data_IF_197595343123
#
_entry.id   IF_197595343123
#
_cell.length_a   1.000
_cell.length_b   1.000
_cell.length_c   1.000
_cell.angle_alpha   90.00
_cell.angle_beta   90.00
_cell.angle_gamma   90.00
#
_symmetry.space_group_name_H-M   'P 1'
#
loop_
_entity.id
_entity.type
_entity.pdbx_description
1 polymer ?
#
# COMPACT_ATOMS: atom_id res chain seq x y z
N UNK A 1 15.71 -4.38 -12.13
CA UNK A 1 15.30 -3.29 -12.23
C UNK A 1 14.31 -2.49 -11.09
N UNK A 2 14.55 -1.84 -10.43
CA UNK A 2 13.36 -1.04 -9.72
C UNK A 2 12.11 -0.62 -10.69
N UNK A 3 11.29 -1.21 -10.66
CA UNK A 3 9.95 -0.91 -10.84
C UNK A 3 9.29 0.52 -10.57
N UNK A 4 10.37 1.46 -11.23
CA UNK A 4 9.88 2.72 -10.77
C UNK A 4 8.02 2.97 -11.39
N UNK A 5 7.75 3.68 -10.31
CA UNK A 5 6.51 3.58 -11.14
C UNK A 5 6.43 5.13 -12.08
N UNK A 6 5.35 5.13 -12.84
CA UNK A 6 5.40 6.25 -13.57
C UNK A 6 4.56 7.41 -13.14
N UNK A 7 4.59 8.76 -13.16
CA UNK A 7 4.13 10.08 -12.83
C UNK A 7 2.56 9.65 -13.24
N UNK A 8 1.89 9.49 -14.42
CA UNK A 8 1.16 8.81 -14.64
C UNK A 8 -0.26 8.26 -13.77
N UNK A 9 0.53 7.11 -13.22
CA UNK A 9 0.41 5.95 -12.20
C UNK A 9 -0.02 6.59 -10.86
N UNK A 10 0.61 7.60 -10.45
CA UNK A 10 0.07 8.03 -9.34
C UNK A 10 -0.64 9.42 -9.31
N UNK A 11 -0.81 9.49 -10.58
CA UNK A 11 -1.52 11.15 -11.13
C UNK A 11 -2.78 10.08 -10.92
N UNK A 12 -3.21 8.96 -11.59
CA UNK A 12 -4.47 8.12 -11.36
C UNK A 12 -4.64 7.78 -10.01
N UNK A 13 -3.99 7.25 -9.27
CA UNK A 13 -4.02 6.49 -8.15
C UNK A 13 -4.76 8.60 -6.82
N UNK A 14 -4.09 9.15 -7.20
CA UNK A 14 -4.76 10.52 -6.60
C UNK A 14 -6.02 11.00 -7.09
N UNK A 15 -6.34 10.91 -8.13
CA UNK A 15 -7.89 11.58 -9.08
C UNK A 15 -8.93 10.89 -8.54
N UNK A 16 -8.89 9.65 -8.18
CA UNK A 16 -9.50 8.33 -7.25
C UNK A 16 -10.08 8.81 -5.77
N UNK A 17 -9.00 9.81 -5.52
CA UNK A 17 -9.34 10.37 -4.23
C UNK A 17 -10.60 11.44 -4.13
N UNK A 18 -10.59 12.11 -4.91
CA UNK A 18 -11.56 13.33 -5.21
C UNK A 18 -12.95 12.61 -6.19
N UNK A 19 -12.60 11.55 -6.88
CA UNK A 19 -13.84 10.91 -7.83
C UNK A 19 -13.94 9.82 -7.64
N UNK A 20 -14.53 9.08 -6.47
CA UNK A 20 -14.24 7.44 -6.77
C UNK A 20 -14.90 6.97 -8.25
N UNK A 21 -14.01 6.48 -9.04
CA UNK A 21 -13.95 5.65 -10.15
C UNK A 21 -14.84 4.45 -9.90
N UNK A 22 -16.02 4.27 -10.04
CA UNK A 22 -16.77 3.04 -9.27
C UNK A 22 -17.61 2.62 -10.54
N UNK A 23 -17.34 2.82 -11.67
CA UNK A 23 -17.95 2.19 -13.00
C UNK A 23 -17.41 1.11 -13.22
N UNK A 24 -18.20 -0.09 -14.13
CA UNK A 24 -17.65 -1.43 -14.37
C UNK A 24 -17.99 -2.38 -13.47
N UNK A 25 -18.86 -2.36 -12.84
CA UNK A 25 -19.71 -3.40 -12.31
C UNK A 25 -18.69 -3.41 -10.73
N UNK A 26 -18.07 -2.24 -9.93
CA UNK A 26 -18.21 -2.47 -8.67
C UNK A 26 -19.01 -2.51 -7.38
N UNK A 27 -18.90 -3.63 -6.73
CA UNK A 27 -20.12 -3.74 -5.57
C UNK A 27 -19.75 -3.57 -4.23
N UNK A 28 -20.51 -2.57 -3.58
CA UNK A 28 -19.98 -2.15 -2.32
C UNK A 28 -19.91 -3.71 -1.40
N UNK A 29 -18.99 -3.91 -0.93
CA UNK A 29 -18.68 -5.28 0.12
C UNK A 29 -19.06 -5.32 1.36
N UNK A 30 -18.35 -4.08 2.21
CA UNK A 30 -18.99 -3.80 3.49
C UNK A 30 -18.62 -2.03 3.68
N UNK A 31 -18.78 -1.84 4.91
CA UNK A 31 -19.02 -0.33 5.26
C UNK A 31 -18.75 -0.91 6.97
N UNK A 32 -17.59 0.45 7.49
CA UNK A 32 -17.46 0.44 9.00
C UNK A 32 -16.60 1.18 9.57
N UNK A 33 -16.79 1.86 10.34
CA UNK A 33 -16.03 3.15 10.67
C UNK A 33 -16.32 4.22 9.68
N UNK A 34 -17.37 4.77 9.12
CA UNK A 34 -16.56 5.81 7.96
C UNK A 34 -15.77 5.35 6.69
N UNK A 35 -15.68 4.15 6.65
CA UNK A 35 -14.61 3.12 5.47
C UNK A 35 -15.59 2.91 4.88
N UNK A 36 -15.83 2.66 3.61
CA UNK A 36 -16.24 1.64 2.34
C UNK A 36 -15.29 0.78 1.76
N UNK A 37 -15.66 -0.20 1.61
CA UNK A 37 -14.89 -1.81 1.09
C UNK A 37 -15.83 -1.68 -0.47
N UNK A 38 -15.53 -1.80 -1.90
CA UNK A 38 -15.91 -2.10 -3.03
C UNK A 38 -15.11 -3.17 -3.24
N UNK A 39 -15.75 -4.22 -3.99
CA UNK A 39 -15.20 -5.35 -4.59
C UNK A 39 -15.59 -5.70 -5.96
N UNK A 40 -14.86 -5.59 -7.16
CA UNK A 40 -14.92 -5.69 -8.37
C UNK A 40 -14.67 -7.65 -8.93
N UNK A 41 -15.51 -8.41 -9.20
CA UNK A 41 -15.19 -9.69 -9.88
C UNK A 41 -14.72 -9.70 -11.08
N UNK A 42 -13.42 -10.06 -11.24
CA UNK A 42 -12.80 -10.53 -12.26
C UNK A 42 -13.25 -12.17 -12.67
N UNK A 43 -14.17 -12.21 -14.05
CA UNK A 43 -14.64 -13.74 -14.62
C UNK A 43 -13.60 -14.51 -15.12
N UNK A 44 -12.83 -14.07 -15.43
CA UNK A 44 -11.49 -14.70 -16.51
C UNK A 44 -10.68 -15.67 -14.87
N UNK A 45 -10.22 -14.62 -14.22
CA UNK A 45 -9.08 -15.58 -13.13
C UNK A 45 -10.10 -15.91 -12.37
N UNK A 46 -11.41 -15.76 -11.79
CA UNK A 46 -12.11 -15.48 -10.39
C UNK A 46 -11.54 -14.72 -9.39
N UNK A 47 -10.98 -13.77 -9.32
CA UNK A 47 -10.14 -12.85 -8.26
C UNK A 47 -10.67 -11.74 -8.27
N UNK A 48 -10.99 -11.35 -6.78
CA UNK A 48 -11.58 -9.63 -6.83
C UNK A 48 -10.22 -9.10 -6.48
N UNK A 49 -10.42 -7.71 -7.13
CA UNK A 49 -10.05 -6.36 -7.15
C UNK A 49 -10.53 -5.42 -6.09
N UNK A 50 -10.37 -4.82 -5.14
CA UNK A 50 -11.02 -4.17 -4.06
C UNK A 50 -10.29 -2.53 -4.32
N UNK A 51 -11.46 -1.88 -3.80
CA UNK A 51 -11.50 -0.35 -3.76
C UNK A 51 -12.18 0.36 -2.28
N UNK A 52 -11.02 1.35 -1.76
CA UNK A 52 -11.29 1.76 -0.01
C UNK A 52 -11.64 3.11 -0.31
N UNK A 53 -12.69 3.54 0.40
CA UNK A 53 -12.73 4.75 0.53
C UNK A 53 -13.13 5.49 1.77
N UNK A 54 -12.78 6.03 2.02
CA UNK A 54 -13.47 6.89 3.83
C UNK A 54 -12.15 7.67 4.58
N UNK A 55 -12.29 8.30 5.03
CA UNK A 55 -11.41 8.87 6.27
C UNK A 55 -11.63 8.73 7.56
N UNK A 56 -10.30 8.54 8.20
CA UNK A 56 -9.62 8.31 9.44
C UNK A 56 -9.71 9.53 10.30
N UNK A 57 -10.97 10.18 10.64
CA UNK A 57 -10.90 11.30 11.08
C UNK A 57 -10.27 11.64 12.54
N UNK A 58 -9.48 11.19 13.13
CA UNK A 58 -8.94 10.65 14.37
C UNK A 58 -6.94 10.83 14.26
N UNK A 59 -7.00 10.19 13.22
CA UNK A 59 -5.62 10.27 12.89
C UNK A 59 -5.33 11.64 11.79
N UNK A 60 -4.37 12.20 11.52
CA UNK A 60 -3.77 12.91 10.72
C UNK A 60 -2.97 12.04 9.34
N UNK A 61 -2.90 12.54 8.27
CA UNK A 61 -2.67 11.83 7.55
C UNK A 61 -0.76 11.60 6.91
N UNK A 62 -0.34 12.56 7.54
CA UNK A 62 1.46 11.86 7.87
C UNK A 62 1.18 11.14 8.70
N UNK A 63 0.95 11.01 9.88
CA UNK A 63 1.07 9.83 10.69
C UNK A 63 0.60 8.52 9.92
N UNK A 64 -0.65 8.23 9.43
CA UNK A 64 -0.90 7.46 8.75
C UNK A 64 -0.52 6.72 6.97
N UNK A 65 0.74 7.72 6.89
CA UNK A 65 1.67 7.61 6.27
C UNK A 65 2.47 6.64 6.69
N UNK A 66 3.20 7.18 7.41
CA UNK A 66 4.21 6.84 8.54
C UNK A 66 4.42 5.35 9.00
N UNK A 67 3.01 5.24 9.67
CA UNK A 67 2.64 3.90 10.33
C UNK A 67 2.68 2.87 9.09
N UNK A 68 2.45 3.17 8.08
CA UNK A 68 2.10 2.21 6.97
C UNK A 68 3.53 2.29 6.39
N UNK A 69 4.41 2.85 6.30
CA UNK A 69 6.11 2.65 5.73
C UNK A 69 6.66 2.13 6.88
N UNK A 70 6.79 2.17 8.00
CA UNK A 70 7.05 1.39 9.12
C UNK A 70 7.29 -0.22 9.44
N UNK A 71 7.91 -1.02 8.57
CA UNK A 71 8.12 -2.35 8.48
C UNK A 71 8.24 -2.90 9.86
N UNK A 72 8.95 -2.17 11.03
CA UNK A 72 9.28 -2.71 12.21
C UNK A 72 7.90 -2.64 12.70
N UNK A 73 7.43 -1.65 13.31
CA UNK A 73 6.01 -0.81 13.87
C UNK A 73 5.26 -1.69 13.26
N UNK A 74 5.39 -2.08 11.89
CA UNK A 74 4.07 -3.49 11.40
C UNK A 74 4.10 -4.62 11.68
N UNK A 75 5.29 -5.12 12.06
CA UNK A 75 5.28 -6.13 12.92
C UNK A 75 4.98 -6.46 14.34
N UNK A 76 5.04 -5.07 14.81
CA UNK A 76 4.53 -4.92 16.65
C UNK A 76 3.18 -5.36 16.48
N UNK A 77 2.35 -4.30 15.88
CA UNK A 77 0.71 -4.02 15.70
C UNK A 77 -0.10 -5.15 15.29
N UNK A 78 0.89 -5.57 13.85
CA UNK A 78 -0.08 -6.16 12.83
C UNK A 78 -0.18 -7.95 13.03
N UNK A 79 -1.10 -8.64 13.81
CA UNK A 79 -1.03 -10.03 14.07
C UNK A 79 -1.38 -10.64 12.95
N UNK A 80 -1.14 -10.54 11.53
CA UNK A 80 -1.79 -11.07 10.50
C UNK A 80 -0.03 -11.69 9.38
N UNK A 81 0.56 -10.78 10.14
CA UNK A 81 2.20 -10.84 9.73
C UNK A 81 2.83 -12.05 10.05
N UNK A 82 3.63 -12.95 9.29
CA UNK A 82 4.07 -13.98 9.56
C UNK A 82 5.71 -13.72 9.33
N UNK A 83 5.93 -13.08 8.09
CA UNK A 83 7.27 -12.29 8.16
C UNK A 83 7.42 -11.26 7.09
N UNK A 84 8.15 -10.00 7.43
CA UNK A 84 7.78 -8.78 6.42
C UNK A 84 9.43 -8.13 6.71
N UNK A 85 9.56 -8.08 5.55
CA UNK A 85 11.08 -6.96 5.15
C UNK A 85 11.34 -6.69 3.50
N UNK A 86 12.07 -5.46 4.06
CA UNK A 86 12.90 -5.04 3.04
C UNK A 86 14.09 -5.84 2.22
N UNK A 87 13.85 -5.91 1.05
CA UNK A 87 15.21 -5.89 0.28
C UNK A 87 16.62 -5.14 -0.17
N UNK A 88 17.54 -4.77 0.31
CA UNK A 88 18.17 -4.04 -0.08
C UNK A 88 18.66 -4.29 -1.45
N UNK A 89 18.02 -3.57 -2.49
CA UNK A 89 18.54 -3.51 -3.42
C UNK A 89 20.05 -3.16 -3.84
N UNK A 90 20.98 -4.64 -3.82
CA UNK A 90 22.37 -4.01 -3.78
C UNK A 90 22.71 -3.64 -5.37
N UNK A 91 23.23 -2.40 -5.41
CA UNK A 91 23.64 -1.90 -6.37
C UNK A 91 25.02 -2.37 -6.66
N UNK A 92 24.91 -2.87 -7.90
CA UNK A 92 26.26 -3.95 -8.68
C UNK A 92 27.19 -2.44 -8.71
N UNK A 93 27.78 -1.75 -7.47
CA UNK A 93 28.84 -0.92 -8.13
C UNK A 93 29.91 -2.12 -8.11
N UNK A 94 30.25 -1.33 -9.87
CA UNK A 94 31.26 -2.38 -10.67
C UNK A 94 32.32 -1.10 -9.44
N UNK A 95 33.26 -1.94 -8.95
CA UNK A 95 34.94 -1.67 -8.23
C UNK A 95 35.76 -0.51 -9.48
N UNK A 96 35.58 0.29 -9.14
CA UNK A 96 36.42 1.23 -9.76
C UNK A 96 36.61 2.59 -9.16
N UNK A 97 37.80 3.32 -8.63
CA UNK A 97 38.24 3.74 -7.75
C UNK A 97 37.93 5.09 -7.84
N UNK A 98 36.60 5.68 -6.95
CA UNK A 98 36.50 7.18 -6.86
C UNK A 98 35.70 7.25 -5.37
N UNK A 99 36.43 8.21 -4.85
CA UNK A 99 35.73 9.43 -3.72
C UNK A 99 34.59 9.71 -3.91
N UNK A 100 33.74 9.71 -3.90
CA UNK A 100 32.28 10.69 -3.77
C UNK A 100 31.21 10.07 -2.63
N UNK A 101 31.17 10.72 -1.74
CA UNK A 101 30.52 11.46 -1.35
C UNK A 101 28.93 12.07 -1.20
N UNK A 102 28.56 11.10 0.19
CA UNK A 102 27.35 11.39 1.05
C UNK A 102 26.46 12.83 0.29
N UNK A 103 26.08 12.34 -1.22
CA UNK A 103 24.96 13.37 -1.53
C UNK A 103 23.89 13.22 -1.90
N UNK A 104 23.14 12.25 -1.13
CA UNK A 104 21.95 11.86 -1.86
C UNK A 104 20.52 11.56 -0.61
N UNK A 105 21.19 12.03 0.43
CA UNK A 105 19.63 11.56 1.63
C UNK A 105 18.92 13.29 1.47
N UNK A 106 19.56 14.31 1.26
CA UNK A 106 18.37 15.45 2.15
C UNK A 106 17.69 15.46 0.75
N UNK A 107 17.88 14.93 -0.76
CA UNK A 107 17.13 15.23 -1.66
C UNK A 107 15.79 13.83 -1.94
N UNK A 108 16.29 13.13 -1.26
CA UNK A 108 15.16 11.88 -0.84
C UNK A 108 14.49 11.96 0.21
N UNK A 109 14.82 12.83 0.90
CA UNK A 109 14.39 13.60 2.59
C UNK A 109 12.72 14.63 2.02
N UNK A 110 13.06 15.07 1.34
CA UNK A 110 12.64 16.28 0.95
C UNK A 110 10.98 15.88 -0.28
N UNK A 111 11.66 14.93 -1.22
CA UNK A 111 10.48 14.21 -1.97
C UNK A 111 9.83 12.97 -1.49
N UNK A 112 10.08 12.41 -0.07
CA UNK A 112 9.66 11.52 0.24
C UNK A 112 8.19 12.03 1.18
N UNK A 113 8.12 13.29 1.59
CA UNK A 113 7.32 13.55 2.58
C UNK A 113 5.91 13.99 2.36
N UNK A 114 5.40 13.90 0.88
CA UNK A 114 4.18 13.91 -0.46
C UNK A 114 3.66 12.66 -1.07
N UNK A 115 4.41 11.94 -0.95
CA UNK A 115 4.21 9.80 -1.32
C UNK A 115 4.47 8.94 -0.31
N UNK A 116 2.87 8.52 0.46
CA UNK A 116 2.93 7.06 0.22
C UNK A 116 1.44 6.53 0.30
N UNK A 117 0.89 6.21 -0.34
CA UNK A 117 -0.69 5.42 0.00
C UNK A 117 -0.24 4.01 -0.37
N UNK A 118 -1.24 2.79 0.41
CA UNK A 118 -0.63 1.73 0.79
C UNK A 118 -1.64 0.79 -0.39
N UNK A 119 -0.53 0.08 -1.08
CA UNK A 119 -1.20 -0.90 -1.56
C UNK A 119 -0.44 -2.27 -1.65
N UNK A 120 -1.82 -3.11 -1.12
CA UNK A 120 -1.37 -4.48 -0.68
C UNK A 120 -1.27 -5.41 -1.58
N UNK A 121 -0.78 -6.13 -2.24
CA UNK A 121 -0.54 -7.17 -3.08
C UNK A 121 -0.04 -8.11 -2.44
N UNK A 122 -1.30 -9.54 -2.66
CA UNK A 122 -1.57 -10.91 -2.51
C UNK A 122 -1.69 -11.51 -1.85
N UNK A 123 -2.40 -11.92 -2.12
CA UNK A 123 -3.48 -13.43 -2.57
C UNK A 123 -3.48 -14.59 -1.75
N UNK A 124 -2.44 -14.84 -0.91
CA UNK A 124 -2.73 -16.13 0.15
C UNK A 124 -3.19 -16.09 1.64
N UNK A 125 -3.24 -14.92 2.52
CA UNK A 125 -3.34 -14.72 3.73
C UNK A 125 -5.06 -14.63 3.78
N UNK A 126 -5.39 -14.80 2.22
CA UNK A 126 -6.95 -14.44 2.76
C UNK A 126 -8.24 -15.27 2.45
N UNK A 127 -7.44 -16.16 1.86
CA UNK A 127 -8.10 -17.66 1.50
C UNK A 127 -8.62 -18.17 3.04
N UNK A 128 -8.22 -17.66 3.79
CA UNK A 128 -9.02 -18.25 5.45
C UNK A 128 -9.11 -17.49 6.20
N UNK A 129 -9.36 -16.42 5.33
CA UNK A 129 -10.03 -15.43 6.27
C UNK A 129 -12.21 -15.21 6.16
N UNK A 130 -12.34 -16.38 5.45
CA UNK A 130 -14.04 -16.36 4.84
C UNK A 130 -14.60 -17.55 6.19
N UNK A 131 -13.82 -18.14 6.54
CA UNK A 131 -14.55 -19.38 7.19
C UNK A 131 -14.49 -19.32 8.76
N UNK A 132 -13.62 -18.76 9.33
CA UNK A 132 -13.65 -19.09 10.57
C UNK A 132 -13.32 -17.58 12.09
N UNK A 133 -13.30 -16.73 11.32
CA UNK A 133 -12.85 -15.87 11.83
C UNK A 133 -13.89 -14.64 12.85
N UNK A 134 -14.44 -14.29 12.28
CA UNK A 134 -15.29 -13.25 13.21
C UNK A 134 -16.74 -13.31 13.92
N UNK A 135 -16.85 -14.54 14.72
CA UNK A 135 -17.92 -14.54 15.98
C UNK A 135 -17.20 -15.28 16.87
N UNK A 136 -16.16 -14.56 17.34
CA UNK A 136 -15.52 -14.64 18.69
C UNK A 136 -14.73 -13.20 19.02
N UNK A 137 -15.42 -12.98 20.03
CA UNK A 137 -14.94 -11.32 20.82
C UNK A 137 -15.49 -10.07 19.83
#
# INVERSE_FOLDING_TARGET
MALQFSDEQFQEAWRELDDPRLEGGWELFTSSMGIQIYRLYDQDSGLYEYKIFGSLADYPPDVCAAVYMDLEYRKHWDGYVKALGESPMYCCTRKGNDVFSEFKLELAQEKMREVYKVEFAGSDAMKRWDLEGWNRK
#
